data_IF_119452113791
#
_entry.id   IF_119452113791
#
_cell.length_a   1.000
_cell.length_b   1.000
_cell.length_c   1.000
_cell.angle_alpha   90.00
_cell.angle_beta   90.00
_cell.angle_gamma   90.00
#
_symmetry.space_group_name_H-M   'P 1'
#
loop_
_entity.id
_entity.type
_entity.pdbx_description
1 polymer ?
#
# COMPACT_ATOMS: atom_id res chain seq x y z
N UNK A 1 -10.74 10.81 -6.33
CA UNK A 1 -10.51 9.38 -6.34
C UNK A 1 -11.15 9.65 -4.55
N UNK A 2 -11.60 8.79 -3.86
CA UNK A 2 -11.87 9.10 -2.46
C UNK A 2 -11.80 7.68 -1.67
N UNK A 3 -11.43 8.26 0.25
CA UNK A 3 -11.36 7.47 1.26
C UNK A 3 -12.34 6.98 1.05
N UNK A 4 -12.04 5.20 1.13
CA UNK A 4 -12.98 4.45 1.58
C UNK A 4 -13.38 3.45 2.71
N UNK A 5 -12.02 3.62 3.06
CA UNK A 5 -11.51 2.69 4.33
C UNK A 5 -10.87 3.44 5.02
N UNK A 6 -10.48 3.08 6.54
CA UNK A 6 -9.59 3.37 7.48
C UNK A 6 -9.25 2.62 8.56
N UNK A 7 -7.69 2.42 8.75
CA UNK A 7 -7.64 1.27 9.78
C UNK A 7 -6.75 2.62 10.61
N UNK A 8 -6.94 2.32 11.67
CA UNK A 8 -5.90 3.16 13.06
C UNK A 8 -4.94 2.03 13.26
N UNK A 9 -3.62 2.36 13.01
CA UNK A 9 -2.39 1.37 13.63
C UNK A 9 -1.57 1.96 14.46
N UNK A 10 -1.76 1.23 15.74
CA UNK A 10 -0.64 1.78 17.07
C UNK A 10 -1.13 3.26 17.29
N UNK A 11 -2.36 3.74 17.17
CA UNK A 11 -3.22 4.89 17.60
C UNK A 11 -3.15 5.98 16.87
N UNK A 12 -2.59 5.45 15.54
CA UNK A 12 -2.26 6.39 14.60
C UNK A 12 -3.52 7.64 14.32
N UNK A 13 -4.78 6.81 14.08
CA UNK A 13 -5.37 8.30 13.70
C UNK A 13 -6.03 9.24 14.83
N UNK A 14 -5.72 8.97 16.29
CA UNK A 14 -5.67 9.60 16.87
C UNK A 14 -4.10 10.71 17.24
N UNK A 15 -3.24 10.27 16.56
CA UNK A 15 -2.23 11.21 16.75
C UNK A 15 -1.91 12.00 15.45
N UNK A 16 -2.72 11.98 14.20
CA UNK A 16 -3.06 12.53 12.69
C UNK A 16 -3.69 13.44 12.91
N UNK A 17 -4.83 13.57 13.60
CA UNK A 17 -5.98 14.43 14.04
C UNK A 17 -5.52 15.41 15.02
N UNK A 18 -4.68 14.92 16.20
CA UNK A 18 -4.07 15.99 17.21
C UNK A 18 -3.29 16.41 16.81
N UNK A 19 -2.22 15.97 16.22
CA UNK A 19 -1.03 16.74 15.64
C UNK A 19 -0.67 17.29 14.13
N UNK A 20 -1.62 16.36 13.16
CA UNK A 20 -1.32 16.66 11.94
C UNK A 20 -2.60 16.54 10.81
N UNK A 21 -3.58 17.57 11.52
CA UNK A 21 -4.79 17.69 11.13
C UNK A 21 -4.77 18.24 9.61
N UNK A 22 -3.88 19.48 9.69
CA UNK A 22 -3.93 19.94 8.62
C UNK A 22 -3.30 19.59 6.65
N UNK A 23 -2.30 18.79 7.66
CA UNK A 23 -2.07 17.77 6.68
C UNK A 23 -2.36 16.62 6.41
N UNK A 24 -3.75 16.14 6.83
CA UNK A 24 -4.30 15.03 6.71
C UNK A 24 -5.81 15.60 5.67
N UNK A 25 -5.95 17.25 5.96
CA UNK A 25 -6.55 18.01 4.35
C UNK A 25 -6.23 17.95 3.37
N UNK A 26 -4.53 18.20 3.75
CA UNK A 26 -4.26 18.29 2.28
C UNK A 26 -4.02 17.00 1.47
N UNK A 27 -3.79 15.46 2.37
CA UNK A 27 -3.65 14.55 2.00
C UNK A 27 -5.35 13.93 1.27
N UNK A 28 -6.56 14.09 1.99
CA UNK A 28 -7.78 13.95 1.58
C UNK A 28 -7.54 15.02 0.38
N UNK A 29 -7.51 15.95 0.28
CA UNK A 29 -7.52 17.16 -0.98
C UNK A 29 -6.66 16.45 -2.08
N UNK A 30 -5.66 15.64 -1.96
CA UNK A 30 -4.39 15.18 -3.12
C UNK A 30 -5.22 13.99 -3.71
N UNK A 31 -5.88 12.57 -2.51
CA UNK A 31 -6.81 11.90 -3.14
C UNK A 31 -8.14 12.13 -4.29
N UNK A 32 -8.61 13.39 -3.28
CA UNK A 32 -9.73 13.58 -4.29
C UNK A 32 -9.66 14.36 -5.83
N UNK A 33 -8.45 14.97 -6.02
CA UNK A 33 -7.87 15.49 -7.11
C UNK A 33 -7.52 14.28 -8.31
N UNK A 34 -7.30 13.22 -8.05
CA UNK A 34 -6.90 11.87 -8.75
C UNK A 34 -8.46 11.25 -9.47
N UNK A 35 -8.41 11.66 -10.66
CA UNK A 35 -9.39 11.22 -11.27
C UNK A 35 -9.03 9.90 -11.62
N UNK A 36 -9.36 8.34 -11.30
CA UNK A 36 -9.09 7.14 -11.38
C UNK A 36 -9.27 6.87 -12.44
N UNK A 37 -10.33 7.06 -13.81
CA UNK A 37 -10.79 6.45 -14.79
C UNK A 37 -9.69 7.29 -15.95
N UNK A 38 -8.93 8.35 -15.78
CA UNK A 38 -7.70 8.75 -16.67
C UNK A 38 -6.90 7.99 -16.11
N UNK A 39 -6.31 7.29 -15.50
CA UNK A 39 -5.47 6.01 -15.33
C UNK A 39 -5.92 4.49 -15.62
N UNK A 40 -6.67 3.94 -16.10
CA UNK A 40 -7.63 2.72 -16.80
C UNK A 40 -6.61 2.89 -18.32
N UNK A 41 -5.46 2.77 -18.39
CA UNK A 41 -4.64 2.84 -19.31
C UNK A 41 -3.73 1.54 -19.54
N UNK A 42 -3.58 0.92 -18.58
CA UNK A 42 -2.58 -0.41 -19.03
C UNK A 42 -3.87 -1.86 -19.69
N UNK A 43 -3.48 -1.84 -21.15
CA UNK A 43 -3.47 -2.76 -21.59
C UNK A 43 -2.94 -4.68 -20.85
N UNK A 44 -3.97 -5.44 -20.46
CA UNK A 44 -3.82 -6.69 -19.64
C UNK A 44 -2.66 -7.75 -20.71
N UNK A 45 -1.77 -8.19 -20.50
CA UNK A 45 -1.31 -9.67 -21.26
C UNK A 45 -1.20 -10.82 -20.28
N UNK A 46 -1.63 -10.89 -19.37
CA UNK A 46 -2.07 -12.06 -18.47
C UNK A 46 -3.32 -12.91 -18.73
N UNK A 47 -2.38 -14.10 -18.68
CA UNK A 47 -4.03 -15.61 -19.60
C UNK A 47 -4.94 -15.22 -18.86
N UNK A 48 -5.52 -14.46 -17.77
CA UNK A 48 -6.47 -14.71 -16.75
C UNK A 48 -7.36 -13.14 -17.05
N UNK A 49 -6.44 -12.28 -17.77
CA UNK A 49 -7.51 -10.93 -18.35
C UNK A 49 -6.86 -10.92 -19.59
N UNK A 50 -6.44 -11.45 -20.11
CA UNK A 50 -6.21 -11.06 -21.60
C UNK A 50 -6.69 -10.00 -22.21
N UNK A 51 -6.21 -8.99 -23.02
CA UNK A 51 -7.07 -7.36 -23.09
C UNK A 51 -7.60 -6.67 -22.65
N UNK A 52 -8.10 -6.79 -21.16
CA UNK A 52 -8.99 -6.46 -20.55
C UNK A 52 -7.84 -4.78 -20.11
N UNK A 53 -8.57 -3.68 -20.04
CA UNK A 53 -8.41 -2.60 -19.65
C UNK A 53 -7.60 -2.17 -17.84
N UNK A 54 -6.97 -2.13 -17.77
CA UNK A 54 -6.49 -1.98 -16.16
C UNK A 54 -6.43 -0.63 -16.00
N UNK A 55 -5.95 0.08 -14.58
CA UNK A 55 -5.66 0.74 -13.61
C UNK A 55 -4.46 0.42 -14.09
N UNK A 56 -3.39 1.93 -14.20
CA UNK A 56 -2.04 1.90 -14.21
C UNK A 56 -1.31 2.31 -13.46
N UNK A 57 -0.82 1.76 -12.11
CA UNK A 57 -0.01 1.55 -10.73
C UNK A 57 0.83 3.11 -11.37
N UNK A 58 2.05 2.74 -12.58
CA UNK A 58 2.70 4.05 -12.73
C UNK A 58 1.76 5.14 -12.76
N UNK A 59 0.95 5.17 -13.83
CA UNK A 59 0.05 5.94 -13.96
C UNK A 59 -0.17 6.89 -12.85
N UNK A 60 -1.18 6.32 -11.85
CA UNK A 60 -1.49 6.61 -11.17
C UNK A 60 -0.46 7.34 -9.35
N UNK A 61 1.10 6.35 -9.60
CA UNK A 61 2.01 6.94 -8.48
C UNK A 61 2.29 8.59 -9.21
N UNK A 62 2.36 8.61 -10.59
CA UNK A 62 2.72 9.57 -10.82
C UNK A 62 1.88 10.92 -10.70
N UNK A 63 0.60 10.48 -10.79
CA UNK A 63 -0.69 11.86 -10.45
C UNK A 63 -0.05 11.90 -8.68
N UNK A 64 -0.61 10.75 -8.33
CA UNK A 64 -0.34 11.05 -6.46
C UNK A 64 1.16 12.30 -6.44
N UNK A 65 2.09 11.69 -6.62
CA UNK A 65 3.46 12.12 -6.94
C UNK A 65 3.31 13.89 -6.92
N UNK A 66 2.52 14.41 -8.53
CA UNK A 66 2.43 15.34 -8.90
C UNK A 66 1.76 16.92 -7.85
N UNK A 67 0.57 15.57 -7.80
CA UNK A 67 -0.31 16.57 -6.59
C UNK A 67 0.11 16.83 -5.11
N UNK A 68 0.97 15.91 -4.36
CA UNK A 68 1.83 16.37 -3.50
C UNK A 68 2.99 17.11 -3.24
N UNK A 69 4.21 16.61 -4.62
CA UNK A 69 4.64 18.23 -4.96
C UNK A 69 3.99 19.46 -4.54
N UNK A 70 2.94 19.53 -5.50
CA UNK A 70 2.52 20.87 -5.53
C UNK A 70 1.93 21.58 -4.41
N UNK A 71 1.30 20.91 -3.46
CA UNK A 71 1.76 21.05 -1.89
C UNK A 71 2.49 20.88 -1.20
N UNK A 72 3.89 20.99 -1.31
CA UNK A 72 5.25 20.86 -0.70
C UNK A 72 5.42 19.90 -0.03
N UNK A 73 4.85 19.03 -0.15
CA UNK A 73 5.16 17.40 0.08
C UNK A 73 6.67 17.20 -0.57
N UNK A 74 7.62 16.99 0.43
CA UNK A 74 8.85 16.46 -0.39
C UNK A 74 9.11 14.58 -0.24
N UNK A 75 9.79 14.08 -0.96
CA UNK A 75 10.33 12.97 -0.97
C UNK A 75 11.69 12.97 -0.25
N UNK A 76 11.88 12.06 0.47
CA UNK A 76 12.96 11.94 2.07
C UNK A 76 13.73 10.86 1.63
N UNK A 77 15.43 10.67 1.00
CA UNK A 77 16.31 9.43 0.78
C UNK A 77 17.24 9.70 2.13
N UNK A 78 17.39 8.64 2.44
CA UNK A 78 18.38 8.10 3.53
C UNK A 78 19.31 7.48 3.05
N UNK A 79 20.83 7.68 3.25
CA UNK A 79 21.68 6.94 2.56
C UNK A 79 21.68 5.85 4.01
N UNK A 80 22.11 4.54 3.62
CA UNK A 80 22.44 3.31 4.56
C UNK A 80 23.46 3.41 4.62
N UNK A 81 23.97 2.85 5.83
CA UNK A 81 25.38 2.55 6.31
C UNK A 81 25.70 1.27 6.82
N UNK A 82 26.01 0.14 6.10
CA UNK A 82 26.36 -1.00 6.20
C UNK A 82 27.44 -1.41 7.19
N UNK A 83 27.26 -1.68 8.21
CA UNK A 83 28.51 -1.68 9.19
C UNK A 83 29.57 -3.21 9.07
N UNK A 84 30.91 -3.62 8.81
CA UNK A 84 31.67 -4.30 8.27
C UNK A 84 31.77 -5.43 9.57
N UNK A 85 31.27 -4.64 11.09
CA UNK A 85 31.54 -5.78 12.11
C UNK A 85 30.63 -6.99 12.68
N UNK A 86 29.86 -7.11 11.60
CA UNK A 86 28.22 -8.36 11.74
C UNK A 86 29.18 -9.42 10.54
N UNK A 87 30.62 -9.45 9.96
CA UNK A 87 30.68 -10.01 8.89
C UNK A 87 31.80 -11.15 9.86
N UNK A 88 31.49 -12.23 9.35
CA UNK A 88 32.67 -13.64 9.63
C UNK A 88 33.80 -13.24 9.50
N UNK A 89 34.68 -13.44 10.65
CA UNK A 89 36.22 -13.25 10.38
C UNK A 89 36.80 -14.09 9.21
N UNK A 90 37.92 -13.45 8.54
CA UNK A 90 38.52 -13.79 6.95
C UNK A 90 37.10 -13.15 6.17
N UNK A 91 36.54 -12.91 6.13
CA UNK A 91 35.38 -12.15 4.99
C UNK A 91 35.39 -10.66 4.83
N UNK A 92 35.69 -10.11 4.15
CA UNK A 92 35.57 -8.55 3.57
C UNK A 92 34.81 -8.26 2.57
N UNK A 93 33.73 -7.49 2.71
CA UNK A 93 32.78 -7.11 1.87
C UNK A 93 33.03 -6.15 0.86
N UNK A 94 33.00 -6.44 -0.44
CA UNK A 94 33.28 -5.97 -1.62
C UNK A 94 33.05 -3.94 -1.45
N UNK A 95 33.32 -3.30 -1.53
CA UNK A 95 32.85 -2.11 -1.44
C UNK A 95 32.06 -1.66 -2.80
N UNK A 96 30.97 -0.84 -1.98
CA UNK A 96 29.77 -0.74 -2.82
C UNK A 96 30.07 0.87 -4.09
N UNK A 97 29.86 0.59 -4.88
CA UNK A 97 29.94 1.89 -6.00
C UNK A 97 29.03 3.27 -5.83
N UNK A 98 27.92 2.20 -5.51
CA UNK A 98 26.38 3.41 -5.14
C UNK A 98 26.11 3.25 -3.79
N UNK A 99 25.99 3.70 -2.77
CA UNK A 99 25.71 4.11 -1.50
C UNK A 99 24.22 3.47 -1.67
N UNK A 100 23.66 2.53 -0.75
CA UNK A 100 22.13 1.51 -0.84
C UNK A 100 21.91 3.31 0.05
N UNK A 101 19.96 2.70 -0.22
CA UNK A 101 19.02 4.47 0.12
C UNK A 101 17.80 3.08 0.78
N UNK A 102 17.18 4.21 1.96
CA UNK A 102 15.63 4.25 1.75
C UNK A 102 15.17 4.89 1.28
N UNK A 103 14.19 5.07 0.97
CA UNK A 103 12.96 6.23 0.24
C UNK A 103 11.74 6.14 0.48
N UNK A 104 11.30 7.79 1.31
CA UNK A 104 9.86 7.79 1.98
C UNK A 104 9.13 8.80 0.59
N UNK A 105 8.38 8.07 0.22
CA UNK A 105 7.36 9.07 -0.81
C UNK A 105 7.33 10.17 -0.74
N UNK A 106 6.46 10.51 0.34
CA UNK A 106 6.25 11.95 0.72
C UNK A 106 6.63 12.16 2.27
N UNK A 107 6.84 13.46 2.61
CA UNK A 107 7.85 13.77 4.07
C UNK A 107 7.33 15.58 3.63
N UNK A 108 6.32 15.33 5.22
CA UNK A 108 6.13 16.84 5.45
C UNK A 108 5.76 17.22 6.78
N UNK A 109 6.45 18.28 8.03
CA UNK A 109 6.44 18.31 9.11
C UNK A 109 6.73 17.23 10.37
N UNK A 110 7.17 16.41 9.93
CA UNK A 110 7.64 14.78 10.68
C UNK A 110 6.34 13.96 10.56
N UNK A 111 5.39 14.46 9.32
CA UNK A 111 4.30 13.21 8.88
C UNK A 111 4.88 12.59 7.82
N UNK A 112 4.96 11.14 7.64
CA UNK A 112 5.14 10.57 6.58
C UNK A 112 4.58 9.72 5.72
N UNK A 113 4.32 9.73 4.46
CA UNK A 113 3.21 9.45 3.38
C UNK A 113 3.90 8.37 2.84
N UNK A 114 3.20 7.04 2.40
CA UNK A 114 3.48 6.31 1.26
C UNK A 114 2.20 6.09 0.27
N UNK A 115 1.87 6.04 -0.84
CA UNK A 115 1.54 5.33 -1.93
C UNK A 115 1.98 4.44 -2.48
N UNK A 116 1.11 2.89 -2.37
CA UNK A 116 1.35 1.86 -2.36
C UNK A 116 0.22 1.12 -3.33
N UNK A 117 0.60 0.95 -4.53
CA UNK A 117 0.07 -0.08 -5.54
C UNK A 117 0.91 -1.36 -6.43
N UNK A 118 1.91 -1.68 -5.45
CA UNK A 118 2.30 -2.66 -5.61
C UNK A 118 2.34 -3.66 -4.81
N UNK A 119 3.49 -4.56 -4.43
CA UNK A 119 2.98 -6.35 -3.93
C UNK A 119 2.61 -6.13 -2.38
N UNK A 120 2.34 -7.16 -1.91
CA UNK A 120 1.84 -6.84 -0.18
C UNK A 120 3.11 -6.68 0.65
N UNK A 121 4.01 -7.37 0.01
CA UNK A 121 5.64 -7.27 0.69
C UNK A 121 6.23 -5.90 0.91
N UNK A 122 5.96 -5.23 0.12
CA UNK A 122 5.59 -3.43 0.16
C UNK A 122 5.67 -3.12 0.91
N UNK A 123 3.67 -2.82 0.76
CA UNK A 123 2.95 -2.68 1.87
C UNK A 123 3.64 -2.74 3.21
N UNK A 124 3.59 -4.27 3.97
CA UNK A 124 3.87 -4.44 5.11
C UNK A 124 5.18 -4.05 5.75
N UNK A 125 6.57 -4.16 4.49
CA UNK A 125 7.35 -2.93 4.89
C UNK A 125 7.38 -1.71 4.95
N UNK A 126 6.49 -1.18 4.57
CA UNK A 126 6.71 0.52 4.73
C UNK A 126 5.46 0.34 5.99
N UNK A 127 4.66 0.21 6.60
CA UNK A 127 4.22 0.05 8.00
C UNK A 127 4.87 -0.22 8.96
N UNK A 128 5.57 -1.75 8.86
CA UNK A 128 6.32 -2.07 9.88
C UNK A 128 7.67 -2.32 9.42
N UNK A 129 8.27 -1.68 9.20
CA UNK A 129 9.70 -1.70 9.16
C UNK A 129 10.16 0.08 8.82
N UNK A 130 9.96 0.26 7.68
CA UNK A 130 10.30 1.85 6.72
C UNK A 130 10.00 2.88 7.71
N UNK A 131 8.75 2.98 7.99
CA UNK A 131 8.07 3.91 9.41
C UNK A 131 8.84 4.48 10.22
N UNK A 132 9.39 2.94 10.79
CA UNK A 132 9.87 2.59 11.94
C UNK A 132 11.41 3.36 11.79
N UNK A 133 12.21 2.88 11.25
CA UNK A 133 13.50 3.29 11.04
C UNK A 133 13.45 5.26 10.39
N UNK A 134 12.36 5.67 9.36
CA UNK A 134 13.02 6.88 9.55
C UNK A 134 12.10 7.85 10.76
N UNK A 135 11.28 7.29 11.54
CA UNK A 135 11.07 8.17 13.12
C UNK A 135 12.52 7.63 13.95
N UNK A 136 12.81 6.71 13.87
CA UNK A 136 14.43 6.29 14.87
C UNK A 136 15.47 7.21 13.96
N UNK A 137 15.74 7.71 13.12
CA UNK A 137 16.45 9.11 12.40
C UNK A 137 15.84 10.16 13.04
N UNK A 138 14.91 10.42 13.37
CA UNK A 138 13.71 11.54 13.96
C UNK A 138 13.51 12.51 12.85
N UNK A 139 13.34 11.67 11.50
CA UNK A 139 12.44 12.11 9.94
C UNK A 139 11.22 12.30 10.76
N UNK A 140 10.24 10.74 11.19
CA UNK A 140 8.64 11.33 11.40
C UNK A 140 8.32 10.81 12.62
N UNK A 141 7.52 10.99 13.24
CA UNK A 141 6.70 10.50 14.35
C UNK A 141 5.30 9.88 14.00
N UNK A 142 5.03 9.82 12.45
CA UNK A 142 4.10 9.39 12.46
C UNK A 142 3.91 9.31 11.17
N UNK A 143 3.02 7.93 10.64
CA UNK A 143 2.96 7.32 8.96
C UNK A 143 1.51 7.54 8.82
N UNK A 144 1.31 7.41 6.99
CA UNK A 144 0.10 7.23 6.43
C UNK A 144 0.61 6.16 5.51
N UNK A 145 -0.53 5.14 4.92
CA UNK A 145 -0.12 4.62 4.11
C UNK A 145 -1.30 4.44 3.27
N UNK A 146 -1.18 5.13 1.81
CA UNK A 146 -2.57 5.18 1.11
C UNK A 146 -2.46 3.53 -0.03
N UNK A 147 -3.47 2.83 -0.12
CA UNK A 147 -3.72 1.68 -0.48
C UNK A 147 -4.99 1.85 -1.33
N UNK A 148 -5.06 0.62 -2.28
CA UNK A 148 -6.14 0.39 -2.64
C UNK A 148 -6.84 -0.60 -2.16
N UNK A 149 -8.58 -0.33 -2.11
CA UNK A 149 -9.52 -1.17 -2.02
C UNK A 149 -9.54 -2.51 -2.77
N UNK A 150 -9.86 -3.49 -2.30
CA UNK A 150 -9.85 -4.64 -2.96
C UNK A 150 -10.48 -4.64 -4.42
N UNK A 151 -11.78 -3.76 -4.29
CA UNK A 151 -12.57 -3.76 -5.53
C UNK A 151 -11.58 -2.61 -6.33
N UNK A 152 -10.83 -1.68 -5.87
CA UNK A 152 -9.99 -1.09 -7.21
C UNK A 152 -8.71 -2.34 -7.13
N UNK A 153 -8.51 -3.05 -6.57
CA UNK A 153 -7.05 -3.68 -6.88
C UNK A 153 -7.29 -5.07 -7.84
N UNK A 154 -8.97 -5.16 -7.95
CA UNK A 154 -9.35 -6.26 -9.07
C UNK A 154 -9.27 -5.99 -10.21
N UNK A 155 -8.93 -4.52 -10.79
CA UNK A 155 -8.96 -3.90 -12.06
C UNK A 155 -7.90 -3.30 -12.56
N UNK A 156 -6.23 -3.93 -11.44
CA UNK A 156 -5.17 -3.83 -11.20
C UNK A 156 -4.40 -5.05 -12.33
N UNK A 157 -3.49 -5.31 -11.73
CA UNK A 157 -2.37 -6.00 -12.38
C UNK A 157 -2.64 -7.32 -11.65
N UNK A 158 -2.10 -8.38 -11.66
CA UNK A 158 -2.11 -9.44 -10.55
C UNK A 158 -1.16 -9.31 -9.59
N UNK A 159 -1.91 -9.52 -8.18
CA UNK A 159 -0.72 -9.41 -7.14
C UNK A 159 -0.51 -8.04 -6.46
N UNK A 160 -1.20 -6.65 -7.25
CA UNK A 160 -1.08 -5.72 -6.55
C UNK A 160 -2.09 -5.63 -4.88
N UNK A 161 -1.30 -5.78 -3.90
CA UNK A 161 -1.80 -5.82 -2.66
C UNK A 161 -2.77 -4.34 -2.42
N UNK A 162 -3.53 -4.85 -1.44
CA UNK A 162 -5.02 -3.94 -0.89
C UNK A 162 -5.43 -3.82 0.55
N UNK A 163 -6.07 -3.10 0.99
CA UNK A 163 -6.39 -3.00 2.33
C UNK A 163 -6.81 -3.62 2.85
N UNK A 164 -7.63 -4.59 2.45
CA UNK A 164 -8.10 -5.32 3.28
C UNK A 164 -7.13 -6.34 3.35
N UNK A 165 -6.34 -6.70 2.60
CA UNK A 165 -5.34 -7.79 3.00
C UNK A 165 -4.46 -7.13 4.14
N UNK A 166 -3.66 -6.12 3.90
CA UNK A 166 -2.63 -5.40 4.92
C UNK A 166 -3.09 -4.86 6.24
N UNK A 167 -4.82 -4.67 6.39
CA UNK A 167 -5.68 -4.84 7.93
C UNK A 167 -5.95 -6.19 8.30
N UNK A 168 -6.09 -7.70 7.55
CA UNK A 168 -5.53 -8.54 8.28
C UNK A 168 -4.20 -8.83 8.36
N UNK A 169 -2.81 -8.57 7.84
CA UNK A 169 -1.85 -8.95 8.03
C UNK A 169 -1.10 -8.26 9.38
N UNK A 170 -1.79 -6.69 9.76
CA UNK A 170 -1.63 -5.93 10.26
C UNK A 170 -1.73 -6.47 12.30
N UNK A 171 -3.22 -7.12 12.15
CA UNK A 171 -4.11 -7.34 12.83
C UNK A 171 -3.95 -9.08 13.53
N UNK A 172 -3.10 -9.79 12.26
CA UNK A 172 -2.58 -10.94 13.04
C UNK A 172 -1.20 -11.10 13.24
N UNK A 173 -0.47 -10.05 12.71
CA UNK A 173 1.36 -9.91 13.75
C UNK A 173 0.85 -9.45 14.92
N UNK A 174 -0.07 -8.76 15.12
CA UNK A 174 -0.12 -7.95 16.17
C UNK A 174 0.83 -6.40 16.22
N UNK A 175 0.65 -5.66 17.68
CA UNK A 175 1.69 -4.38 17.36
C UNK A 175 2.96 -4.79 18.46
N UNK A 176 4.05 -4.72 18.36
CA UNK A 176 5.15 -3.98 18.45
C UNK A 176 5.65 -3.00 19.61
N UNK A 177 6.38 -3.01 20.25
CA UNK A 177 7.03 -1.65 21.01
C UNK A 177 7.85 -0.73 20.20
N UNK A 178 8.35 -1.14 18.94
CA UNK A 178 9.22 -0.31 18.03
C UNK A 178 7.85 0.02 17.06
N UNK A 179 6.50 -0.15 16.94
CA UNK A 179 5.75 0.45 15.85
C UNK A 179 5.82 2.30 15.97
N UNK A 180 5.35 2.94 15.56
CA UNK A 180 4.98 4.13 14.77
C UNK A 180 3.79 4.44 14.56
N UNK A 181 2.67 5.35 15.12
CA UNK A 181 1.17 6.09 14.97
C UNK A 181 1.17 5.40 13.23
N UNK A 182 0.58 5.39 12.92
CA UNK A 182 0.23 5.27 11.29
C UNK A 182 -1.60 4.59 10.97
N UNK A 183 -1.79 5.10 10.18
CA UNK A 183 -2.53 5.25 9.56
C UNK A 183 -3.22 4.60 8.34
N UNK A 184 -3.77 4.10 7.83
CA UNK A 184 -3.66 3.12 6.24
C UNK A 184 -5.16 3.80 6.02
N UNK A 185 -5.47 4.41 4.52
CA UNK A 185 -6.33 4.27 4.06
C UNK A 185 -6.89 3.51 2.67
N UNK A 186 -7.75 3.36 2.58
CA UNK A 186 -8.37 2.52 1.80
C UNK A 186 -9.10 3.03 0.62
N UNK A 187 -8.46 3.29 -0.62
CA UNK A 187 -9.26 4.19 -1.37
C UNK A 187 -9.36 3.68 -2.81
N UNK A 188 -10.56 4.28 -3.02
CA UNK A 188 -11.50 3.72 -4.42
C UNK A 188 -11.79 4.44 -5.47
N UNK A 189 -12.00 4.57 -6.77
CA UNK A 189 -12.85 5.14 -7.36
C UNK A 189 -13.89 5.82 -7.33
N UNK A 190 -13.92 6.91 -8.10
CA UNK A 190 -15.27 7.98 -7.48
C UNK A 190 -16.02 6.96 -8.36
N UNK A 191 -17.42 6.37 -7.77
CA UNK A 191 -18.38 6.54 -8.56
C UNK A 191 -19.19 7.48 -8.90
N UNK A 192 -19.05 8.31 -10.38
CA UNK A 192 -19.49 8.98 -11.26
C UNK A 192 -19.61 8.01 -12.08
N UNK A 193 -20.51 8.26 -12.34
CA UNK A 193 -21.95 7.41 -13.45
C UNK A 193 -20.46 7.32 -14.72
N UNK A 194 -20.46 6.19 -14.82
CA UNK A 194 -19.73 5.79 -16.22
C UNK A 194 -20.65 6.38 -17.41
N UNK A 195 -20.52 7.04 -17.97
CA UNK A 195 -21.77 7.46 -19.18
C UNK A 195 -21.40 6.63 -19.78
N UNK A 196 -22.98 6.00 -20.50
CA UNK A 196 -23.27 5.17 -21.96
C UNK A 196 -22.08 4.05 -22.02
N UNK A 197 -22.26 3.29 -20.99
CA UNK A 197 -22.39 1.53 -20.99
C UNK A 197 -22.49 0.89 -19.95
N UNK A 198 -24.03 0.31 -19.55
CA UNK A 198 -24.30 -0.29 -18.38
C UNK A 198 -23.81 -1.69 -18.69
N UNK A 199 -23.39 -1.86 -19.70
CA UNK A 199 -23.24 -4.02 -19.79
C UNK A 199 -21.68 -4.04 -19.64
N UNK A 200 -20.81 -3.22 -19.17
CA UNK A 200 -19.12 -3.73 -18.77
C UNK A 200 -18.84 -3.70 -17.88
N UNK A 201 -19.40 -3.13 -15.97
CA UNK A 201 -19.07 -3.30 -15.24
C UNK A 201 -19.76 -4.51 -14.20
N UNK A 202 -20.46 -5.02 -14.15
CA UNK A 202 -21.38 -5.75 -13.56
C UNK A 202 -21.27 -7.83 -13.64
N UNK A 203 -19.94 -7.92 -13.43
CA UNK A 203 -19.56 -9.64 -13.25
C UNK A 203 -18.97 -9.93 -11.75
N UNK A 204 -19.81 -9.24 -10.64
CA UNK A 204 -19.87 -9.39 -9.46
C UNK A 204 -20.54 -10.97 -9.64
N UNK A 205 -19.53 -12.45 -9.05
CA UNK A 205 -20.53 -13.09 -8.92
C UNK A 205 -21.34 -13.48 -8.19
N UNK A 206 -23.09 -13.50 -8.25
CA UNK A 206 -23.85 -13.51 -7.52
C UNK A 206 -23.72 -14.44 -6.53
N UNK A 207 -23.49 -13.72 -5.11
CA UNK A 207 -23.82 -14.80 -4.04
C UNK A 207 -25.19 -15.04 -3.59
N UNK A 208 -25.64 -15.72 -4.12
CA UNK A 208 -27.12 -16.65 -4.00
C UNK A 208 -26.93 -16.35 -2.71
N UNK A 209 -27.87 -15.80 -2.01
CA UNK A 209 -28.74 -15.85 -0.61
C UNK A 209 -29.89 -16.14 -0.58
N UNK A 210 -29.89 -18.07 -0.64
CA UNK A 210 -30.31 -18.72 -0.49
C UNK A 210 -29.71 -20.49 0.11
N UNK A 211 -29.32 -20.44 1.48
CA UNK A 211 -30.06 -21.94 2.08
C UNK A 211 -29.15 -21.84 3.39
N UNK A 212 -30.11 -21.86 4.18
CA UNK A 212 -29.99 -22.39 5.61
C UNK A 212 -29.90 -23.47 5.61
N UNK A 213 -29.00 -24.65 6.17
CA UNK A 213 -28.28 -25.95 6.39
C UNK A 213 -27.94 -26.36 5.59
N UNK A 214 -26.38 -27.16 5.79
CA UNK A 214 -25.88 -28.24 5.75
C UNK A 214 -24.52 -28.13 6.10
N UNK A 215 -23.91 -28.80 6.91
CA UNK A 215 -22.76 -29.50 7.20
C UNK A 215 -21.41 -29.59 5.88
N UNK A 216 -20.35 -28.45 5.88
CA UNK A 216 -19.22 -29.10 5.09
C UNK A 216 -18.56 -28.98 5.94
N UNK A 217 -17.56 -30.07 5.85
CA UNK A 217 -16.22 -30.24 6.22
C UNK A 217 -15.80 -29.52 5.31
N UNK A 218 -14.23 -28.81 6.10
CA UNK A 218 -13.46 -28.43 4.62
C UNK A 218 -12.39 -29.60 4.25
N UNK A 219 -12.39 -30.07 2.88
CA UNK A 219 -11.13 -30.82 2.46
C UNK A 219 -10.33 -29.97 1.98
N UNK A 220 -9.05 -30.10 2.99
CA UNK A 220 -7.90 -29.57 2.87
C UNK A 220 -7.35 -29.40 1.76
N UNK A 221 -7.15 -28.67 1.12
CA UNK A 221 -6.02 -28.72 -0.25
C UNK A 221 -4.67 -28.30 0.53
N UNK A 222 -3.85 -29.27 0.67
CA UNK A 222 -2.50 -28.77 1.07
C UNK A 222 -2.04 -27.90 0.42
N UNK A 223 -1.25 -27.03 1.45
CA UNK A 223 0.23 -26.44 0.44
C UNK A 223 0.88 -27.10 0.61
N UNK A 224 1.89 -27.51 -0.56
CA UNK A 224 3.25 -27.84 -0.87
C UNK A 224 4.01 -27.46 -0.22
N UNK A 225 4.88 -27.30 0.81
CA UNK A 225 6.21 -26.92 1.30
C UNK A 225 7.17 -27.25 -0.08
N UNK A 226 7.73 -25.97 -0.75
CA UNK A 226 8.75 -26.67 -2.31
C UNK A 226 10.46 -26.49 -1.41
N UNK A 227 10.81 -27.65 -1.52
CA UNK A 227 12.35 -27.70 -1.49
C UNK A 227 12.63 -27.78 -0.12
N UNK A 228 12.82 -28.80 0.11
CA UNK A 228 14.01 -29.64 1.08
C UNK A 228 15.49 -28.87 0.58
N UNK A 229 16.29 -27.97 1.56
CA UNK A 229 18.00 -28.32 0.51
C UNK A 229 18.42 -29.23 1.88
N UNK A 230 19.50 -30.33 1.25
CA UNK A 230 20.28 -31.12 2.12
C UNK A 230 21.56 -29.90 2.19
#
# INVERSE_FOLDING_TARGET
>A
MRILAVYSFNRGEEVIKKRYMKEFEEINTVIAKINAGRHLSKQSKEKTMLGAMLYSPISMNKAFKKEFLSMGWKNHKITCNYPARYYVNGYTPSQTKNPPYRDMDFVKNKLGVEVQFGKYSFMIYNVCAKMTIFHNLGIIDAGIEIVPIKELAQNMSTGVSYFEQLVWDLEQRGVSNIDIPALILGIGANVTNLGGNENLLFHAPRFDTQIFGLNFRPKGRGFKPGAKIE
#
